data_IF_520734778339
#
_entry.id   IF_520734778339
#
_cell.length_a   1.000
_cell.length_b   1.000
_cell.length_c   1.000
_cell.angle_alpha   90.00
_cell.angle_beta   90.00
_cell.angle_gamma   90.00
#
_symmetry.space_group_name_H-M   'P 1'
#
loop_
_entity.id
_entity.type
_entity.pdbx_description
1 polymer ?
#
# COMPACT_ATOMS: atom_id res chain seq x y z
N UNK A 1 -12.70 -9.74 3.94
CA UNK A 1 -12.07 -8.28 2.89
C UNK A 1 -12.26 -7.31 3.20
N UNK A 2 -13.73 -7.20 1.98
CA UNK A 2 -14.85 -5.82 2.11
C UNK A 2 -14.35 -4.83 3.65
N UNK A 3 -14.43 -5.27 4.64
CA UNK A 3 -14.95 -4.65 5.94
C UNK A 3 -13.78 -4.05 6.19
N UNK A 4 -12.43 -4.71 6.42
CA UNK A 4 -11.10 -4.00 6.20
C UNK A 4 -10.97 -2.78 5.28
N UNK A 5 -11.56 -3.28 3.89
CA UNK A 5 -11.20 -1.90 3.11
C UNK A 5 -12.26 -0.37 3.58
N UNK A 6 -13.10 -0.68 4.79
CA UNK A 6 -14.07 0.27 5.29
C UNK A 6 -13.26 0.73 6.25
N UNK A 7 -12.16 0.11 7.01
CA UNK A 7 -11.83 0.47 8.35
C UNK A 7 -10.40 1.19 7.65
N UNK A 8 -9.87 0.80 6.70
CA UNK A 8 -8.72 1.63 5.85
C UNK A 8 -9.47 2.94 5.15
N UNK A 9 -10.54 2.88 4.53
CA UNK A 9 -11.31 3.85 4.14
C UNK A 9 -11.21 5.54 5.17
N UNK A 10 -11.44 4.83 6.35
CA UNK A 10 -11.89 5.51 7.37
C UNK A 10 -10.55 5.99 8.08
N UNK A 11 -9.49 5.39 8.33
CA UNK A 11 -8.48 5.79 8.16
C UNK A 11 -7.19 6.55 7.36
N UNK A 12 -7.97 6.34 6.44
CA UNK A 12 -7.42 7.27 5.28
C UNK A 12 -7.67 8.89 5.44
N UNK A 13 -8.90 8.41 5.72
CA UNK A 13 -9.64 9.98 6.10
C UNK A 13 -9.18 10.91 7.28
N UNK A 14 -9.12 9.71 8.55
CA UNK A 14 -7.79 10.41 9.38
C UNK A 14 -7.25 10.80 9.23
N UNK A 15 -6.12 10.53 8.69
CA UNK A 15 -4.90 10.70 7.68
C UNK A 15 -4.72 12.11 6.72
N UNK A 16 -5.72 11.90 5.85
CA UNK A 16 -6.49 13.41 5.36
C UNK A 16 -6.38 14.72 6.17
N UNK A 17 -7.37 14.39 7.17
CA UNK A 17 -8.28 15.52 7.83
C UNK A 17 -6.79 16.16 8.77
N UNK A 18 -5.73 15.14 9.76
CA UNK A 18 -5.11 15.50 10.22
C UNK A 18 -3.74 16.34 9.62
N UNK A 19 -3.55 15.69 8.56
CA UNK A 19 -2.40 15.88 7.20
C UNK A 19 -2.33 17.31 6.61
N UNK A 20 -3.70 17.81 6.26
CA UNK A 20 -4.03 18.71 5.67
C UNK A 20 -4.14 19.96 6.57
N UNK A 21 -5.32 19.57 8.07
CA UNK A 21 -5.07 21.07 8.91
C UNK A 21 -3.58 20.82 9.90
N UNK A 22 -2.68 20.00 9.52
CA UNK A 22 -1.19 20.17 10.41
C UNK A 22 -0.38 19.67 9.32
N UNK A 23 0.30 20.68 8.39
CA UNK A 23 1.04 20.14 7.39
C UNK A 23 2.51 19.72 7.60
N UNK A 24 3.24 19.93 9.03
CA UNK A 24 4.13 19.76 9.37
C UNK A 24 4.44 18.09 9.59
N UNK A 25 3.01 17.48 10.15
CA UNK A 25 2.91 15.67 10.11
C UNK A 25 3.69 14.90 9.08
N UNK A 26 3.40 16.03 7.90
CA UNK A 26 3.55 14.53 6.61
C UNK A 26 5.17 14.68 6.85
N UNK A 27 6.02 15.44 7.93
CA UNK A 27 7.50 15.27 8.16
C UNK A 27 7.77 14.29 9.26
N UNK A 28 6.79 14.19 10.19
CA UNK A 28 6.80 13.47 11.40
C UNK A 28 6.75 11.93 10.92
N UNK A 29 8.03 11.19 11.70
CA UNK A 29 7.51 9.43 11.90
C UNK A 29 6.75 9.24 12.67
N UNK A 30 6.00 8.18 12.45
CA UNK A 30 5.23 7.69 13.77
C UNK A 30 5.85 7.54 15.40
N UNK A 31 5.07 7.52 16.17
CA UNK A 31 5.61 7.98 17.34
C UNK A 31 5.91 6.26 17.91
N UNK A 32 5.64 5.34 17.07
CA UNK A 32 6.65 3.83 17.32
C UNK A 32 7.13 3.16 16.02
N UNK A 33 8.79 3.53 16.51
CA UNK A 33 9.70 2.90 15.29
C UNK A 33 9.15 1.85 14.73
N UNK A 34 8.96 1.89 13.17
CA UNK A 34 8.96 0.71 12.62
C UNK A 34 7.68 0.90 11.76
N UNK A 35 7.35 2.10 12.03
CA UNK A 35 5.17 1.68 11.74
C UNK A 35 4.62 3.46 10.96
N UNK A 36 5.76 3.63 9.99
CA UNK A 36 5.71 4.64 9.37
C UNK A 36 4.33 4.97 9.04
N UNK A 37 3.26 6.23 9.01
CA UNK A 37 2.03 6.21 8.60
C UNK A 37 2.39 6.03 6.99
N UNK A 38 3.44 6.72 6.28
CA UNK A 38 3.24 6.28 4.47
C UNK A 38 3.56 4.85 4.11
N UNK A 39 4.13 3.93 4.94
CA UNK A 39 4.28 3.02 4.63
C UNK A 39 3.20 1.90 4.60
N UNK A 40 1.97 2.33 5.67
CA UNK A 40 1.11 2.45 6.13
C UNK A 40 -0.11 2.39 4.36
N UNK A 41 0.14 3.57 4.11
CA UNK A 41 -0.72 4.53 2.98
C UNK A 41 0.00 3.09 1.87
N UNK A 42 1.45 3.12 1.73
CA UNK A 42 1.61 2.06 0.62
C UNK A 42 0.99 1.18 0.39
N UNK A 43 0.94 0.69 1.48
CA UNK A 43 0.22 -1.08 1.80
C UNK A 43 -1.29 -0.90 1.44
N UNK A 44 -2.22 -0.58 1.72
CA UNK A 44 -3.20 0.17 1.84
C UNK A 44 -3.68 0.76 0.12
N UNK A 45 -2.90 1.30 -0.32
CA UNK A 45 -2.93 1.62 -1.68
C UNK A 45 -2.56 0.94 -2.45
N UNK A 46 -1.57 -0.21 -2.49
CA UNK A 46 -1.47 -1.42 -3.03
C UNK A 46 -2.30 -2.16 -3.14
N UNK A 47 -2.68 -2.77 -1.85
CA UNK A 47 -3.81 -3.52 -1.74
C UNK A 47 -5.11 -3.36 -2.59
N UNK A 48 -5.73 -1.92 -1.93
CA UNK A 48 -6.80 -1.65 -3.32
C UNK A 48 -6.64 -1.20 -4.62
N UNK A 49 -5.48 -1.27 -5.12
CA UNK A 49 -4.86 -1.38 -6.87
C UNK A 49 -5.11 -2.31 -7.32
N UNK A 50 -4.12 -3.63 -6.13
CA UNK A 50 -4.84 -5.03 -6.90
C UNK A 50 -6.08 -5.64 -6.52
N UNK A 51 -6.76 -5.18 -6.32
CA UNK A 51 -8.55 -5.44 -5.88
C UNK A 51 -9.36 -5.01 -7.20
N UNK A 52 -8.64 -3.42 -7.42
CA UNK A 52 -9.68 -3.02 -8.70
C UNK A 52 -9.46 -3.49 -10.21
N UNK A 53 -7.85 -3.62 -9.74
CA UNK A 53 -7.33 -4.15 -11.12
C UNK A 53 -7.90 -5.38 -11.51
N UNK A 54 -7.56 -6.52 -10.51
CA UNK A 54 -8.10 -7.78 -10.57
C UNK A 54 -8.95 -8.70 -10.58
N UNK A 55 -9.99 -7.58 -10.02
CA UNK A 55 -11.23 -8.50 -9.55
C UNK A 55 -12.28 -8.35 -10.12
N UNK A 56 -13.14 -9.08 -10.95
CA UNK A 56 -14.16 -8.41 -11.83
C UNK A 56 -15.64 -8.19 -11.19
N UNK A 57 -16.06 -7.55 -10.50
CA UNK A 57 -17.27 -7.10 -10.10
C UNK A 57 -17.52 -5.53 -10.47
N UNK A 58 -19.12 -5.62 -10.47
CA UNK A 58 -19.59 -4.18 -10.02
C UNK A 58 -19.61 -3.45 -8.60
N UNK A 59 -19.64 -4.33 -7.93
CA UNK A 59 -20.06 -3.94 -6.52
C UNK A 59 -19.10 -3.63 -5.51
N UNK A 60 -17.77 -3.23 -6.16
CA UNK A 60 -16.38 -2.33 -5.59
C UNK A 60 -16.48 -1.35 -5.18
N UNK A 61 -17.59 -1.03 -4.31
CA UNK A 61 -17.85 0.43 -3.60
C UNK A 61 -16.57 1.05 -2.60
N UNK A 62 -16.82 -0.03 -1.81
CA UNK A 62 -15.75 0.38 -1.05
C UNK A 62 -14.38 0.33 -1.59
N UNK A 63 -13.84 -0.48 -2.13
CA UNK A 63 -12.44 -0.44 -2.64
C UNK A 63 -12.39 1.08 -3.63
N UNK A 64 -13.09 1.42 -4.38
CA UNK A 64 -13.58 2.48 -5.17
C UNK A 64 -12.71 3.92 -3.99
N UNK A 65 -14.01 3.76 -2.85
CA UNK A 65 -13.86 4.81 -2.00
C UNK A 65 -12.55 4.92 -1.22
N UNK A 66 -12.16 3.59 -0.56
CA UNK A 66 -10.55 3.98 -0.19
C UNK A 66 -9.77 4.43 -1.04
N UNK A 67 -9.73 3.61 -2.13
CA UNK A 67 -8.64 4.40 -3.39
C UNK A 67 -8.61 6.11 -3.61
N UNK A 68 -9.85 6.43 -3.67
CA UNK A 68 -9.73 7.84 -3.61
C UNK A 68 -9.59 8.14 -2.45
N UNK A 69 -9.79 7.87 -1.44
CA UNK A 69 -9.15 8.46 0.00
C UNK A 69 -8.12 7.98 -0.36
N UNK A 70 -7.23 7.63 -0.18
CA UNK A 70 -5.69 7.08 -0.38
C UNK A 70 -4.61 8.54 -1.38
N UNK A 71 -5.73 8.19 -2.45
CA UNK A 71 -4.72 9.50 -3.51
C UNK A 71 -5.10 10.44 -3.19
N UNK A 72 -6.34 11.26 -2.52
CA UNK A 72 -6.18 12.58 -1.54
C UNK A 72 -5.36 12.84 -0.85
N UNK A 73 -4.30 11.62 0.19
CA UNK A 73 -3.84 11.96 0.72
C UNK A 73 -2.22 12.02 0.20
N UNK A 74 -2.20 11.26 -0.45
CA UNK A 74 -1.04 11.37 -1.52
C UNK A 74 -1.50 13.13 -2.55
N UNK A 75 -2.44 13.09 -2.94
CA UNK A 75 -2.32 15.05 -3.66
C UNK A 75 -1.68 15.65 -2.34
N UNK A 76 -1.96 15.74 -1.48
CA UNK A 76 -1.35 16.45 0.01
C UNK A 76 -0.10 16.38 0.06
N UNK A 77 0.34 14.93 -0.11
CA UNK A 77 1.74 14.75 -0.23
C UNK A 77 2.47 15.69 -1.07
N UNK A 78 2.24 15.11 -2.68
CA UNK A 78 2.49 16.03 -3.75
C UNK A 78 2.75 17.15 -3.75
N UNK A 79 2.02 18.18 -3.17
CA UNK A 79 2.27 19.60 -2.80
C UNK A 79 3.35 19.81 -1.46
N UNK A 80 4.08 18.99 -0.86
CA UNK A 80 4.81 19.23 0.01
C UNK A 80 6.90 19.48 -0.39
N UNK A 81 6.71 20.94 -0.01
CA UNK A 81 8.24 20.70 -0.49
C UNK A 81 9.18 20.26 -0.08
N UNK A 82 9.17 19.27 0.59
CA UNK A 82 10.00 17.93 0.77
C UNK A 82 10.21 17.13 -0.42
N UNK A 83 8.50 16.64 -0.84
CA UNK A 83 8.69 15.56 -1.69
C UNK A 83 8.92 15.68 -3.42
N UNK A 84 10.07 15.46 -3.62
CA UNK A 84 10.26 14.85 -4.83
C UNK A 84 10.29 14.13 -5.50
N UNK A 85 9.35 13.71 -7.02
CA UNK A 85 8.37 13.14 -7.01
C UNK A 85 9.67 12.40 -7.77
N UNK A 86 9.66 11.24 -7.62
CA UNK A 86 10.69 10.38 -8.14
C UNK A 86 10.44 9.17 -9.39
N UNK A 87 11.32 9.10 -10.14
CA UNK A 87 11.26 8.05 -11.34
C UNK A 87 11.35 6.29 -10.52
N UNK A 88 10.03 6.02 -11.28
CA UNK A 88 10.16 4.55 -10.92
C UNK A 88 11.19 3.51 -11.08
N UNK A 89 11.68 2.83 -10.08
CA UNK A 89 12.75 2.21 -10.24
C UNK A 89 13.03 0.51 -10.16
N UNK A 90 11.33 0.36 -9.78
CA UNK A 90 10.78 -1.25 -9.91
C UNK A 90 11.34 -2.04 -11.47
N UNK A 91 12.33 -2.83 -11.80
CA UNK A 91 12.60 -3.83 -12.58
C UNK A 91 11.25 -4.19 -12.95
N UNK A 92 10.21 -4.36 -14.34
CA UNK A 92 9.50 -5.05 -14.92
C UNK A 92 8.91 -6.17 -14.55
N UNK A 93 10.05 -7.35 -14.80
CA UNK A 93 9.94 -8.53 -14.00
C UNK A 93 9.86 -8.51 -13.31
N UNK A 94 10.13 -7.49 -11.93
CA UNK A 94 9.56 -7.91 -10.47
C UNK A 94 8.58 -7.57 -10.50
N UNK A 95 7.18 -6.12 -11.43
CA UNK A 95 6.03 -5.96 -11.23
C UNK A 95 5.14 -6.88 -11.54
N UNK A 96 5.75 -7.45 -12.82
CA UNK A 96 5.15 -9.33 -13.42
C UNK A 96 4.99 -10.56 -12.58
N UNK A 97 5.93 -10.48 -11.73
CA UNK A 97 5.98 -11.36 -10.61
C UNK A 97 5.46 -11.46 -9.64
N UNK A 98 4.77 -10.49 -9.67
CA UNK A 98 4.21 -9.26 -7.58
C UNK A 98 2.94 -9.68 -8.18
N UNK A 99 2.43 -9.47 -9.48
CA UNK A 99 1.11 -8.98 -9.72
C UNK A 99 0.84 -10.51 -10.02
N UNK A 100 1.32 -11.61 -10.68
CA UNK A 100 1.26 -12.94 -10.79
C UNK A 100 0.77 -13.59 -9.59
N UNK A 101 1.60 -13.45 -8.56
CA UNK A 101 1.59 -14.00 -7.36
C UNK A 101 -0.18 -13.43 -6.70
N UNK A 102 -0.36 -12.14 -6.42
CA UNK A 102 -1.65 -11.64 -6.01
C UNK A 102 -2.64 -12.11 -7.01
N UNK A 103 -2.64 -12.53 -8.44
CA UNK A 103 -3.71 -12.89 -8.81
C UNK A 103 -3.79 -14.02 -8.65
N UNK A 104 -2.90 -15.23 -8.58
CA UNK A 104 -2.88 -16.58 -8.46
C UNK A 104 -3.44 -16.53 -6.81
N UNK A 105 -2.90 -16.14 -5.96
CA UNK A 105 -4.00 -16.03 -4.83
C UNK A 105 -5.51 -15.73 -4.70
N UNK A 106 -5.99 -14.56 -5.84
CA UNK A 106 -7.25 -14.17 -5.73
C UNK A 106 -8.20 -15.26 -6.83
N UNK A 107 -7.56 -16.32 -7.32
CA UNK A 107 -7.99 -17.40 -8.09
C UNK A 107 -8.10 -18.74 -7.65
N UNK A 108 -7.20 -18.60 -6.59
CA UNK A 108 -7.44 -19.35 -6.13
C UNK A 108 -8.16 -19.19 -4.65
N UNK A 109 -8.77 -18.19 -4.24
CA UNK A 109 -10.00 -17.62 -3.62
C UNK A 109 -11.48 -17.57 -4.01
N UNK A 110 -11.28 -18.09 -5.30
CA UNK A 110 -12.45 -18.28 -6.41
C UNK A 110 -13.26 -16.77 -6.18
N UNK A 111 -12.20 -15.51 -6.37
CA UNK A 111 -12.63 -14.84 -6.79
C UNK A 111 -12.96 -14.65 -8.18
N UNK A 112 -13.85 -13.78 -8.81
CA UNK A 112 -14.32 -13.14 -10.54
C UNK A 112 -13.39 -12.91 -10.50
N UNK A 113 -11.87 -12.88 -11.52
CA UNK A 113 -10.96 -12.47 -11.65
C UNK A 113 -10.91 -11.66 -13.44
N UNK A 114 -10.55 -10.47 -13.85
CA UNK A 114 -10.02 -10.42 -15.04
C UNK A 114 -8.67 -10.79 -15.90
N UNK A 115 -9.24 -10.96 -17.49
CA UNK A 115 -7.73 -11.85 -18.05
C UNK A 115 -7.17 -10.83 -17.58
N UNK A 116 -5.47 -11.22 -17.09
CA UNK A 116 -4.53 -11.01 -16.66
C UNK A 116 -3.51 -9.66 -16.95
N UNK A 117 -3.31 -9.76 -18.36
CA UNK A 117 -3.25 -8.49 -19.28
C UNK A 117 -3.73 -7.39 -19.15
N UNK A 118 -5.44 -7.61 -19.11
CA UNK A 118 -6.32 -6.15 -18.82
C UNK A 118 -5.95 -6.13 -17.18
N UNK A 119 -6.05 -6.82 -16.42
CA UNK A 119 -5.69 -6.60 -15.05
C UNK A 119 -3.94 -5.81 -14.71
N UNK A 120 -2.99 -6.51 -15.45
CA UNK A 120 -1.86 -5.54 -15.82
C UNK A 120 -1.70 -4.43 -16.61
N UNK A 121 -2.87 -3.77 -17.25
CA UNK A 121 -3.22 -2.64 -17.66
C UNK A 121 -3.90 -1.76 -16.85
N UNK A 122 -4.50 -2.48 -15.88
CA UNK A 122 -5.58 -1.95 -14.90
C UNK A 122 -4.47 -0.97 -14.12
N UNK A 123 -3.30 -2.36 -13.65
CA UNK A 123 -3.13 -1.79 -12.26
C UNK A 123 -2.02 -0.92 -12.61
N UNK A 124 -1.27 -0.73 -13.87
CA UNK A 124 0.01 -0.12 -13.64
C UNK A 124 -1.13 1.57 -14.43
N UNK A 125 -2.38 1.87 -14.98
CA UNK A 125 -3.07 2.99 -14.73
C UNK A 125 -3.06 3.42 -13.75
N UNK A 126 -3.56 2.69 -12.16
CA UNK A 126 -3.95 2.55 -10.86
C UNK A 126 -2.53 3.46 -10.72
N UNK A 127 -1.57 3.03 -11.07
CA UNK A 127 0.23 3.31 -9.70
C UNK A 127 0.61 4.41 -11.04
N UNK A 128 0.62 4.94 -12.25
CA UNK A 128 1.60 5.60 -12.78
C UNK A 128 0.85 6.80 -11.96
N UNK A 129 0.29 7.24 -11.44
CA UNK A 129 0.14 8.89 -10.81
C UNK A 129 0.75 8.27 -9.24
N UNK A 130 0.82 7.24 -8.44
CA UNK A 130 0.33 6.90 -7.33
C UNK A 130 2.00 6.72 -7.18
N UNK A 131 2.51 5.71 -7.28
CA UNK A 131 3.78 5.24 -6.79
C UNK A 131 5.21 6.43 -6.88
N UNK A 132 5.14 7.27 -7.70
CA UNK A 132 6.22 8.13 -7.83
C UNK A 132 5.81 8.80 -6.68
N UNK A 133 5.02 9.17 -6.24
CA UNK A 133 4.79 9.79 -5.39
C UNK A 133 5.19 9.19 -3.53
N UNK A 134 4.66 8.19 -3.79
CA UNK A 134 5.14 7.23 -2.60
C UNK A 134 6.26 6.97 -2.53
N UNK A 135 7.39 6.48 -3.86
CA UNK A 135 8.91 6.75 -3.21
C UNK A 135 9.47 8.02 -3.18
N UNK A 136 8.77 9.36 -3.56
CA UNK A 136 9.39 10.23 -3.30
C UNK A 136 8.78 10.79 -1.45
N UNK A 137 7.98 10.15 -1.05
CA UNK A 137 7.58 10.67 0.44
C UNK A 137 8.72 9.83 1.00
N UNK A 138 9.11 8.62 0.45
CA UNK A 138 9.51 7.23 1.72
C UNK A 138 11.29 8.01 1.22
N UNK A 139 11.67 8.69 0.09
CA UNK A 139 12.91 9.43 0.69
C UNK A 139 13.32 10.42 1.13
N UNK A 140 11.97 11.50 1.23
CA UNK A 140 12.14 12.53 2.03
C UNK A 140 11.87 12.08 3.40
N UNK A 141 11.37 11.17 3.60
CA UNK A 141 11.18 10.66 5.40
C UNK A 141 12.42 9.94 5.89
N UNK A 142 13.36 9.50 4.57
CA UNK A 142 14.30 8.34 4.81
C UNK A 142 14.22 6.82 5.52
N UNK A 143 12.97 6.53 5.15
CA UNK A 143 11.95 5.47 5.78
C UNK A 143 11.77 4.93 4.52
N UNK A 144 12.62 3.61 4.30
CA UNK A 144 11.85 2.70 3.35
C UNK A 144 10.89 2.08 3.18
N UNK A 145 9.96 1.93 2.21
CA UNK A 145 8.88 1.23 2.00
C UNK A 145 8.77 -0.09 2.16
N UNK A 146 10.15 -0.79 3.14
CA UNK A 146 9.93 -2.31 3.14
C UNK A 146 9.55 -2.16 4.69
N UNK A 147 8.31 -3.06 4.98
CA UNK A 147 8.01 -3.14 6.59
C UNK A 147 8.71 -3.84 7.20
N UNK A 148 9.15 -3.24 8.55
CA UNK A 148 10.01 -3.90 9.30
C UNK A 148 9.53 -4.25 10.50
N UNK A 149 8.58 -5.63 10.61
CA UNK A 149 8.07 -5.91 12.22
C UNK A 149 9.33 -5.53 13.21
N UNK A 150 9.22 -4.42 13.82
CA UNK A 150 9.85 -4.54 15.04
C UNK A 150 8.85 -5.21 16.73
N UNK A 151 8.87 -6.38 15.90
CA UNK A 151 8.45 -7.86 16.89
C UNK A 151 9.88 -7.97 17.74
N UNK A 152 9.69 -7.35 18.88
CA UNK A 152 10.10 -8.22 20.24
C UNK A 152 9.90 -9.61 19.94
N UNK A 153 10.67 -10.84 19.76
CA UNK A 153 10.87 -11.97 19.93
C UNK A 153 9.81 -12.36 21.48
N UNK A 154 8.76 -12.83 21.54
CA UNK A 154 8.46 -13.76 22.57
C UNK A 154 9.31 -14.55 22.97
N UNK A 155 9.67 -14.71 24.56
CA UNK A 155 10.39 -15.62 24.66
C UNK A 155 9.97 -17.11 25.39
N UNK A 156 9.04 -17.52 24.12
CA UNK A 156 7.84 -18.23 24.25
C UNK A 156 7.43 -19.52 22.86
N UNK A 157 8.55 -18.95 22.37
CA UNK A 157 8.27 -19.80 21.20
C UNK A 157 9.64 -20.59 20.33
N UNK A 158 10.21 -20.90 21.15
CA UNK A 158 11.04 -22.88 20.62
C UNK A 158 9.78 -23.70 20.49
N UNK A 159 9.46 -24.02 19.47
CA UNK A 159 9.20 -25.85 19.78
C UNK A 159 10.40 -26.55 19.76
N UNK A 160 10.46 -27.50 20.14
CA UNK A 160 11.21 -28.20 20.75
C UNK A 160 11.96 -29.17 18.82
N UNK A 161 11.52 -28.85 17.69
CA UNK A 161 11.49 -29.71 16.70
C UNK A 161 13.13 -28.56 16.45
N UNK A 162 13.75 -27.56 16.41
CA UNK A 162 14.04 -26.64 15.82
C UNK A 162 16.36 -26.60 16.74
N UNK A 163 16.04 -27.95 17.18
CA UNK A 163 17.73 -28.43 17.58
C UNK A 163 18.42 -29.29 16.95
N UNK A 164 19.62 -27.61 16.57
CA UNK A 164 20.52 -28.88 15.21
C UNK A 164 20.94 -30.23 15.74
N UNK A 165 20.72 -31.65 14.88
CA UNK A 165 21.33 -33.16 14.66
C UNK A 165 22.64 -32.75 14.92
#
# INVERSE_FOLDING_TARGET
>A
MFEQLRSWEAWCADVYDSHTAYPMLLTFRSRQPGRPWSVGLGIVLEAVSNVLAVVDRSDLGPAKSLYRRAVMVLDTVRRHRQVTVAAMPVPPDEVERRLRAVYDDFVADGLPVRPLDEARDRLHALRADDVPVLLGLSEAMLAPLGFRPNVRPLPVSARPSDAPS
#
